data_IF_355079756175
#
_entry.id   IF_355079756175
#
_cell.length_a   1.000
_cell.length_b   1.000
_cell.length_c   1.000
_cell.angle_alpha   90.00
_cell.angle_beta   90.00
_cell.angle_gamma   90.00
#
_symmetry.space_group_name_H-M   'P 1'
#
loop_
_entity.id
_entity.type
_entity.pdbx_description
1 polymer ?
#
# COMPACT_ATOMS: atom_id res chain seq x y z
N UNK A 1 54.60 -1.33 -87.91
CA UNK A 1 54.41 -0.23 -87.08
C UNK A 1 52.88 -0.06 -86.51
N UNK A 2 52.68 -0.96 -85.39
CA UNK A 2 51.56 -1.61 -84.96
C UNK A 2 51.89 -1.33 -83.09
N UNK A 3 51.37 -0.56 -82.43
CA UNK A 3 50.82 -0.60 -80.83
C UNK A 3 52.12 -0.18 -80.60
N UNK A 4 51.73 0.96 -79.79
CA UNK A 4 51.60 1.26 -78.15
C UNK A 4 50.65 2.44 -77.81
N UNK A 5 49.67 1.69 -76.69
CA UNK A 5 49.05 2.77 -76.32
C UNK A 5 49.58 3.38 -75.58
N UNK A 6 48.77 5.41 -75.67
CA UNK A 6 48.55 5.91 -74.43
C UNK A 6 47.29 7.29 -75.02
N UNK A 7 46.43 7.47 -73.82
CA UNK A 7 45.43 8.63 -73.67
C UNK A 7 44.97 9.19 -74.63
N UNK A 8 43.92 9.52 -73.75
CA UNK A 8 42.37 10.60 -74.06
C UNK A 8 41.70 9.16 -74.62
N UNK A 9 40.59 9.66 -74.11
CA UNK A 9 39.30 9.87 -74.47
C UNK A 9 38.24 9.28 -72.81
N UNK A 10 37.79 10.21 -71.96
CA UNK A 10 36.66 9.39 -71.31
C UNK A 10 36.27 10.36 -70.06
N UNK A 11 36.26 11.99 -70.37
CA UNK A 11 36.03 13.03 -69.97
C UNK A 11 34.30 13.04 -70.07
N UNK A 12 33.69 11.89 -69.91
CA UNK A 12 32.18 12.30 -69.45
C UNK A 12 31.52 10.93 -68.89
N UNK A 13 31.88 10.82 -68.01
CA UNK A 13 31.59 10.33 -66.62
C UNK A 13 31.68 10.07 -65.46
N UNK A 14 30.85 11.63 -64.64
CA UNK A 14 31.60 12.57 -63.23
C UNK A 14 30.77 13.33 -63.10
N UNK A 15 29.31 12.63 -63.46
CA UNK A 15 28.19 13.59 -63.00
C UNK A 15 26.57 12.68 -63.04
N UNK A 16 26.95 11.34 -62.47
CA UNK A 16 25.62 10.76 -61.83
C UNK A 16 24.86 9.50 -60.83
N UNK A 17 26.00 9.95 -60.53
CA UNK A 17 26.19 8.66 -58.83
C UNK A 17 26.47 8.79 -57.82
N UNK A 18 25.76 10.20 -57.51
CA UNK A 18 25.45 10.61 -55.94
C UNK A 18 24.34 11.45 -55.81
N UNK A 19 23.25 10.33 -55.68
CA UNK A 19 21.76 11.04 -55.60
C UNK A 19 20.94 9.62 -55.38
N UNK A 20 21.01 8.99 -54.48
CA UNK A 20 19.85 8.37 -53.94
C UNK A 20 20.34 6.99 -52.63
N UNK A 21 20.44 7.51 -51.76
CA UNK A 21 20.89 6.91 -50.46
C UNK A 21 19.62 7.65 -49.57
N UNK A 22 18.39 6.72 -49.06
CA UNK A 22 17.49 7.13 -48.15
C UNK A 22 17.95 7.17 -47.02
N UNK A 23 18.12 8.44 -46.59
CA UNK A 23 17.99 8.36 -45.18
C UNK A 23 16.55 8.06 -44.22
N UNK A 24 16.91 7.21 -43.82
CA UNK A 24 16.27 6.68 -42.80
C UNK A 24 16.04 7.42 -41.71
N UNK A 25 15.81 8.37 -41.87
CA UNK A 25 15.86 8.97 -40.17
C UNK A 25 14.56 7.92 -39.99
N UNK A 26 14.72 7.33 -38.30
CA UNK A 26 13.66 6.97 -37.51
C UNK A 26 12.69 7.98 -37.23
N UNK A 27 11.37 7.98 -37.47
CA UNK A 27 10.58 9.02 -37.00
C UNK A 27 9.97 8.39 -35.46
N UNK A 28 11.19 8.94 -34.26
CA UNK A 28 10.78 8.53 -33.22
C UNK A 28 9.24 9.72 -32.58
N UNK A 29 8.07 8.71 -33.17
CA UNK A 29 7.18 9.06 -32.64
C UNK A 29 6.67 8.66 -31.11
N UNK A 30 7.25 9.77 -30.34
CA UNK A 30 7.01 10.17 -29.42
C UNK A 30 5.32 10.00 -29.31
N UNK A 31 4.84 8.73 -28.77
CA UNK A 31 3.23 8.37 -28.69
C UNK A 31 2.66 9.64 -27.26
N UNK A 32 1.61 9.89 -27.92
CA UNK A 32 1.21 11.00 -26.60
C UNK A 32 1.14 10.51 -25.66
N UNK A 33 1.15 11.06 -24.25
CA UNK A 33 0.85 10.41 -23.15
C UNK A 33 -0.37 9.97 -23.07
N UNK A 34 -0.90 8.87 -22.82
CA UNK A 34 -2.69 8.37 -22.49
C UNK A 34 -2.94 8.84 -21.34
N UNK A 35 -3.69 9.54 -21.57
CA UNK A 35 -4.65 10.59 -20.15
C UNK A 35 -5.60 9.88 -19.79
N UNK A 36 -5.91 9.44 -18.34
CA UNK A 36 -6.95 9.04 -17.32
C UNK A 36 -7.65 10.20 -17.07
N UNK A 37 -9.35 10.44 -17.27
CA UNK A 37 -10.11 11.35 -16.81
C UNK A 37 -10.92 10.34 -15.33
N UNK A 38 -10.05 11.12 -13.97
CA UNK A 38 -10.56 10.26 -13.05
C UNK A 38 -11.15 11.97 -12.43
N UNK A 39 -12.42 11.09 -11.78
CA UNK A 39 -12.86 11.52 -10.10
C UNK A 39 -12.87 11.43 -8.95
N UNK A 40 -12.54 12.10 -7.84
CA UNK A 40 -12.26 11.93 -6.72
C UNK A 40 -13.26 13.35 -5.81
N UNK A 41 -13.19 13.06 -4.44
CA UNK A 41 -13.83 14.21 -3.77
C UNK A 41 -13.22 14.91 -2.79
N UNK A 42 -13.90 16.16 -2.68
CA UNK A 42 -12.54 17.04 -0.94
C UNK A 42 -12.00 16.46 0.24
N UNK A 43 -11.39 15.86 0.22
CA UNK A 43 -10.82 14.88 1.67
C UNK A 43 -9.60 15.77 1.73
N UNK A 44 -9.31 16.54 2.20
CA UNK A 44 -7.72 16.87 3.12
C UNK A 44 -7.68 16.45 4.25
N UNK A 45 -6.26 15.86 4.40
CA UNK A 45 -5.27 15.94 3.38
C UNK A 45 -5.15 15.17 2.25
N UNK A 46 -5.86 14.04 1.86
CA UNK A 46 -5.91 12.88 1.40
C UNK A 46 -5.53 13.36 -0.30
N UNK A 47 -7.14 14.34 -0.46
CA UNK A 47 -7.60 14.87 -1.68
C UNK A 47 -7.99 16.50 -1.58
N UNK A 48 -7.50 17.66 -1.86
CA UNK A 48 -8.33 18.63 -1.74
C UNK A 48 -7.58 19.70 -2.86
N UNK A 49 -8.19 21.07 -3.41
CA UNK A 49 -8.30 21.90 -3.90
C UNK A 49 -6.86 22.28 -4.10
N UNK A 50 -6.12 22.43 -4.81
CA UNK A 50 -4.76 23.12 -4.79
C UNK A 50 -4.50 24.72 -5.81
N UNK A 51 -4.22 25.49 -5.58
CA UNK A 51 -3.78 26.53 -6.13
C UNK A 51 -2.69 26.53 -6.58
N UNK A 52 -2.15 26.74 -7.53
CA UNK A 52 -1.14 26.58 -8.39
C UNK A 52 -0.59 28.27 -9.18
N UNK A 53 0.18 28.79 -8.91
CA UNK A 53 0.31 30.13 -9.48
C UNK A 53 0.19 30.99 -10.61
N UNK A 54 0.01 29.67 -11.30
CA UNK A 54 -0.69 30.00 -12.39
C UNK A 54 -2.53 29.90 -12.84
N UNK A 55 -3.25 30.30 -11.48
CA UNK A 55 -4.71 29.98 -11.76
C UNK A 55 -5.52 28.69 -12.35
N UNK A 56 -4.58 27.94 -12.72
CA UNK A 56 -5.20 26.50 -13.00
C UNK A 56 -5.23 25.38 -11.88
N UNK A 57 -6.72 25.60 -11.07
CA UNK A 57 -7.10 24.56 -10.17
C UNK A 57 -6.58 23.30 -10.24
N UNK A 58 -5.52 22.69 -9.81
CA UNK A 58 -5.33 21.16 -9.41
C UNK A 58 -5.93 20.35 -8.20
N UNK A 59 -5.78 19.47 -8.40
CA UNK A 59 -6.27 18.82 -7.14
C UNK A 59 -4.91 17.73 -6.30
N UNK A 60 -4.22 18.37 -5.66
CA UNK A 60 -3.24 17.52 -4.72
C UNK A 60 -4.12 17.03 -3.26
N UNK A 61 -2.25 16.01 -2.63
CA UNK A 61 -2.77 15.13 -1.58
C UNK A 61 -2.47 13.97 -1.79
N UNK A 62 -2.60 12.79 -0.45
CA UNK A 62 -1.18 12.06 0.08
C UNK A 62 -2.72 10.70 -1.28
N UNK A 63 -3.98 10.81 -1.28
CA UNK A 63 -4.01 9.63 -2.35
C UNK A 63 -3.67 10.23 -3.51
N UNK A 64 -3.85 11.87 -3.85
CA UNK A 64 -3.73 11.76 -5.48
C UNK A 64 -2.38 11.67 -5.89
N UNK A 65 -1.24 11.69 -5.15
CA UNK A 65 0.31 11.40 -4.83
C UNK A 65 0.34 9.86 -5.11
N UNK A 66 -0.22 9.28 -4.25
CA UNK A 66 -0.52 7.43 -4.85
C UNK A 66 -0.87 7.25 -6.00
N UNK A 67 -2.28 7.61 -6.14
CA UNK A 67 -2.59 7.21 -7.56
C UNK A 67 -2.27 7.89 -8.98
N UNK A 68 -1.21 9.18 -8.85
CA UNK A 68 -0.97 9.84 -9.79
C UNK A 68 0.69 8.76 -10.31
N UNK A 69 1.47 8.47 -9.24
CA UNK A 69 2.16 7.58 -9.33
C UNK A 69 2.52 6.10 -9.97
N UNK A 70 1.44 5.62 -9.04
CA UNK A 70 1.15 4.30 -9.79
C UNK A 70 0.59 4.04 -11.17
N UNK A 71 -0.65 5.40 -11.66
CA UNK A 71 -0.91 5.60 -13.25
C UNK A 71 0.43 6.00 -13.69
N UNK A 72 1.33 6.89 -13.15
CA UNK A 72 2.66 7.02 -14.38
C UNK A 72 3.22 5.74 -14.30
N UNK A 73 3.69 4.54 -13.37
CA UNK A 73 4.27 3.99 -13.49
C UNK A 73 3.26 2.85 -14.20
N UNK A 74 2.66 2.35 -14.69
CA UNK A 74 1.57 2.04 -15.41
C UNK A 74 1.65 2.20 -16.87
N UNK A 75 2.27 3.56 -17.18
CA UNK A 75 2.10 4.07 -18.31
C UNK A 75 0.85 5.25 -18.82
N UNK A 76 0.56 6.12 -17.63
CA UNK A 76 -0.54 7.40 -17.93
C UNK A 76 -0.30 7.95 -17.28
N UNK A 77 -0.29 9.08 -17.59
CA UNK A 77 -0.78 10.43 -16.89
C UNK A 77 -2.08 10.27 -16.73
N UNK A 78 -2.52 11.49 -15.80
CA UNK A 78 -3.94 11.47 -14.89
C UNK A 78 -4.57 13.05 -14.84
N UNK A 79 -6.02 13.26 -15.27
CA UNK A 79 -6.70 14.81 -15.26
C UNK A 79 -7.52 14.43 -14.09
N UNK A 80 -7.64 14.95 -12.81
CA UNK A 80 -8.14 14.49 -11.59
C UNK A 80 -9.16 15.80 -11.61
N UNK A 81 -10.39 15.35 -11.18
CA UNK A 81 -11.55 16.61 -10.66
C UNK A 81 -12.23 16.18 -9.35
N UNK A 82 -12.30 17.13 -9.21
CA UNK A 82 -13.20 16.57 -7.64
C UNK A 82 -14.77 17.14 -8.34
N UNK A 83 -15.12 16.08 -7.68
CA UNK A 83 -16.87 15.96 -8.19
C UNK A 83 -17.59 15.15 -6.79
N UNK A 84 -18.97 15.76 -6.26
CA UNK A 84 -19.88 14.95 -5.73
C UNK A 84 -19.60 13.82 -5.71
N UNK A 85 -19.67 13.12 -4.77
CA UNK A 85 -19.94 11.33 -4.70
C UNK A 85 -21.01 10.42 -5.45
N UNK A 86 -22.27 10.73 -4.77
CA UNK A 86 -23.18 10.68 -5.76
C UNK A 86 -23.03 10.58 -7.09
N UNK A 87 -22.77 12.06 -7.60
CA UNK A 87 -22.33 12.53 -9.55
C UNK A 87 -20.97 11.46 -9.76
N UNK A 88 -19.75 11.58 -9.38
CA UNK A 88 -19.06 10.62 -9.56
C UNK A 88 -19.14 8.66 -9.79
N UNK A 89 -19.94 8.68 -8.79
CA UNK A 89 -20.48 7.20 -8.54
C UNK A 89 -21.38 6.96 -9.90
N UNK A 90 -22.17 7.65 -10.16
CA UNK A 90 -23.52 7.95 -11.40
C UNK A 90 -22.52 7.82 -12.98
N UNK A 91 -21.32 8.82 -13.07
CA UNK A 91 -20.87 8.44 -14.47
C UNK A 91 -19.98 7.40 -14.59
N UNK A 92 -19.58 7.37 -13.30
CA UNK A 92 -18.29 5.88 -13.58
C UNK A 92 -19.27 4.80 -14.42
N UNK A 93 -20.91 4.60 -13.35
CA UNK A 93 -21.71 3.37 -14.13
C UNK A 93 -22.20 3.74 -15.39
N UNK A 94 -22.12 4.81 -15.55
CA UNK A 94 -22.41 5.15 -17.37
C UNK A 94 -21.52 5.27 -18.20
N UNK A 95 -19.99 4.58 -17.73
CA UNK A 95 -19.11 4.78 -18.67
C UNK A 95 -18.36 6.07 -19.05
N UNK A 96 -19.32 7.02 -18.70
CA UNK A 96 -18.32 8.77 -18.82
C UNK A 96 -17.51 9.05 -18.32
N UNK A 97 -16.63 8.72 -17.17
CA UNK A 97 -15.45 8.52 -17.10
C UNK A 97 -14.46 7.56 -16.90
N UNK A 98 -13.10 7.86 -17.01
CA UNK A 98 -12.28 6.24 -17.28
C UNK A 98 -11.86 5.69 -15.82
N UNK A 99 -12.21 6.92 -14.45
CA UNK A 99 -12.18 6.28 -13.51
C UNK A 99 -12.45 7.08 -11.83
N UNK A 100 -12.40 6.00 -10.70
CA UNK A 100 -12.78 7.36 -9.41
C UNK A 100 -12.26 6.46 -8.43
N UNK A 101 -11.74 7.19 -7.61
CA UNK A 101 -11.11 6.69 -6.31
C UNK A 101 -11.08 7.16 -5.16
N UNK A 102 -10.43 6.70 -3.98
CA UNK A 102 -11.04 7.31 -2.84
C UNK A 102 -12.40 6.62 -2.19
N UNK A 103 -12.75 5.82 -2.73
CA UNK A 103 -14.34 4.51 -2.57
C UNK A 103 -13.78 3.71 -1.83
N UNK A 104 -14.83 3.42 -1.19
CA UNK A 104 -14.82 2.01 -0.34
C UNK A 104 -15.52 0.92 -1.58
N UNK A 105 -15.20 -0.42 -1.11
CA UNK A 105 -15.81 -1.18 -1.86
C UNK A 105 -17.45 -1.51 -1.53
N UNK A 106 -18.04 -1.84 -2.43
CA UNK A 106 -19.51 -1.99 -2.18
C UNK A 106 -20.04 -2.91 -3.30
N UNK A 107 -20.67 -4.12 -3.36
CA UNK A 107 -21.06 -5.42 -4.34
C UNK A 107 -22.00 -4.81 -5.14
N UNK A 108 -22.20 -3.37 -5.11
CA UNK A 108 -23.20 -2.55 -6.74
C UNK A 108 -21.95 -2.36 -7.27
N UNK A 109 -20.71 -1.33 -6.75
CA UNK A 109 -19.79 -0.72 -6.97
C UNK A 109 -19.05 -2.12 -8.01
N UNK A 110 -18.77 -3.39 -7.51
CA UNK A 110 -18.00 -4.69 -7.75
C UNK A 110 -18.44 -5.33 -9.27
N UNK A 111 -19.93 -4.94 -9.47
CA UNK A 111 -20.82 -5.31 -10.52
C UNK A 111 -20.69 -3.98 -11.62
N UNK A 112 -20.78 -3.04 -11.20
CA UNK A 112 -20.54 -1.51 -12.00
C UNK A 112 -19.33 -1.38 -12.98
N UNK A 113 -18.01 -1.55 -12.16
CA UNK A 113 -16.94 -1.41 -12.53
C UNK A 113 -15.54 -2.33 -11.66
N UNK A 114 -14.54 -2.17 -11.89
CA UNK A 114 -13.35 -2.97 -11.61
C UNK A 114 -12.53 -1.90 -10.76
N UNK A 115 -12.39 -2.79 -9.54
CA UNK A 115 -11.18 -1.96 -8.36
C UNK A 115 -9.92 -2.14 -8.57
N UNK A 116 -8.95 -1.63 -8.11
CA UNK A 116 -7.21 -1.63 -7.89
C UNK A 116 -7.47 -2.41 -6.86
N UNK A 117 -6.02 -2.60 -6.07
CA UNK A 117 -5.52 -2.87 -4.81
C UNK A 117 -5.59 -1.92 -4.11
N UNK A 118 -5.77 -1.55 -2.61
CA UNK A 118 -6.10 -0.39 -1.98
C UNK A 118 -5.54 1.00 -2.34
N UNK A 119 -6.05 2.09 -2.53
CA UNK A 119 -4.66 3.35 -2.88
C UNK A 119 -4.73 3.87 -1.51
N UNK A 120 -5.66 4.27 -0.96
CA UNK A 120 -5.63 4.53 0.75
C UNK A 120 -5.92 4.04 2.19
N UNK A 121 -5.84 4.24 3.29
CA UNK A 121 -6.42 3.83 3.97
C UNK A 121 -6.99 4.74 5.19
N UNK A 122 -8.13 4.86 5.18
CA UNK A 122 -8.39 5.77 6.41
C UNK A 122 -8.96 5.26 7.69
N UNK A 123 -9.12 5.81 8.78
CA UNK A 123 -9.53 5.22 9.93
C UNK A 123 -10.96 6.22 10.70
N UNK A 124 -11.70 5.12 11.14
CA UNK A 124 -13.29 6.06 10.64
C UNK A 124 -13.56 5.88 12.73
N UNK A 125 -14.08 6.99 13.00
CA UNK A 125 -14.53 6.56 14.54
C UNK A 125 -15.80 7.42 14.47
N UNK A 126 -16.57 6.91 15.68
CA UNK A 126 -17.42 7.64 15.99
C UNK A 126 -16.97 8.76 17.31
N UNK A 127 -17.03 9.88 16.44
CA UNK A 127 -17.13 11.25 17.49
C UNK A 127 -18.37 11.42 18.46
N UNK A 128 -17.97 11.80 19.90
CA UNK A 128 -19.11 11.80 20.58
C UNK A 128 -18.76 12.87 21.06
N UNK A 129 -19.64 14.25 22.27
CA UNK A 129 -19.26 14.73 23.32
C UNK A 129 -19.82 13.77 24.80
N UNK A 130 -20.57 12.35 24.19
CA UNK A 130 -20.73 11.88 25.59
C UNK A 130 -19.23 10.76 25.39
N UNK A 131 -19.36 10.17 26.96
CA UNK A 131 -18.49 9.28 27.55
C UNK A 131 -18.57 7.61 26.71
N UNK A 132 -20.25 7.25 26.42
CA UNK A 132 -20.47 6.15 25.89
C UNK A 132 -21.05 6.48 25.14
N UNK A 133 -21.41 6.47 23.72
CA UNK A 133 -22.30 7.27 22.82
C UNK A 133 -22.82 5.33 22.26
N UNK A 134 -23.96 5.24 22.32
CA UNK A 134 -24.54 4.25 21.39
C UNK A 134 -24.87 4.18 20.66
N UNK A 135 -23.92 4.18 19.31
CA UNK A 135 -24.15 4.27 17.66
C UNK A 135 -25.62 3.81 17.38
N UNK A 136 -26.44 2.27 17.94
CA UNK A 136 -27.19 1.54 17.43
C UNK A 136 -28.55 2.50 18.14
N UNK A 137 -28.58 3.29 18.92
CA UNK A 137 -29.67 3.83 19.69
C UNK A 137 -29.83 5.14 19.76
N UNK A 138 -28.39 5.97 19.30
CA UNK A 138 -28.21 7.01 19.35
C UNK A 138 -28.53 8.05 17.69
N UNK A 139 -28.61 9.29 17.55
CA UNK A 139 -28.66 9.60 16.51
C UNK A 139 -27.32 9.96 15.84
N UNK A 140 -27.04 8.94 15.27
CA UNK A 140 -25.75 9.01 14.39
C UNK A 140 -25.97 10.56 13.09
N UNK A 141 -24.96 10.98 13.30
CA UNK A 141 -24.44 12.19 11.81
C UNK A 141 -23.54 11.85 10.85
N UNK A 142 -24.31 11.90 9.34
CA UNK A 142 -22.74 10.94 8.66
C UNK A 142 -22.78 12.48 7.12
N UNK A 143 -22.16 12.46 6.62
CA UNK A 143 -22.10 13.22 5.16
C UNK A 143 -23.04 12.60 4.08
N UNK A 144 -23.64 12.95 3.67
CA UNK A 144 -24.60 12.89 2.24
C UNK A 144 -23.62 11.98 1.00
N UNK A 145 -24.32 10.71 1.01
CA UNK A 145 -23.12 10.29 -0.24
C UNK A 145 -21.52 9.76 0.08
N UNK A 146 -21.04 10.10 1.19
CA UNK A 146 -20.08 9.52 1.90
C UNK A 146 -19.97 7.55 2.01
N UNK A 147 -18.52 7.44 2.01
CA UNK A 147 -17.96 6.07 1.93
C UNK A 147 -18.81 5.42 3.52
N UNK A 148 -18.92 6.28 4.72
CA UNK A 148 -19.55 6.49 5.82
C UNK A 148 -20.67 5.72 5.40
N UNK A 149 -21.61 6.92 5.06
CA UNK A 149 -23.16 6.61 5.11
C UNK A 149 -23.00 5.26 4.09
N UNK A 150 -22.58 5.00 2.79
CA UNK A 150 -23.00 3.85 2.14
C UNK A 150 -22.45 2.36 3.07
N UNK A 151 -21.38 2.42 4.12
CA UNK A 151 -21.39 1.06 5.34
C UNK A 151 -22.38 1.22 5.90
N UNK A 152 -22.67 1.98 6.54
CA UNK A 152 -24.21 2.62 7.80
C UNK A 152 -25.00 1.77 7.21
N UNK A 153 -25.32 2.08 5.80
CA UNK A 153 -26.59 1.64 5.21
C UNK A 153 -26.34 -0.05 5.33
N UNK A 154 -25.16 -0.72 4.43
CA UNK A 154 -24.84 -1.83 4.71
C UNK A 154 -24.69 -2.89 5.80
N UNK A 155 -24.43 -2.27 6.90
CA UNK A 155 -24.54 -2.53 7.90
C UNK A 155 -26.01 -2.74 8.69
N UNK A 156 -26.96 -2.00 7.99
CA UNK A 156 -28.53 -2.26 7.98
C UNK A 156 -28.54 -0.78 9.19
N UNK A 157 -27.81 0.13 9.34
CA UNK A 157 -27.58 1.29 10.34
C UNK A 157 -28.65 2.29 9.54
N UNK A 158 -29.81 2.95 9.30
CA UNK A 158 -30.62 3.28 8.26
C UNK A 158 -31.53 4.88 8.78
N UNK A 159 -31.34 4.73 10.16
CA UNK A 159 -31.96 5.82 10.76
C UNK A 159 -31.13 7.29 11.27
N UNK A 160 -30.67 7.67 10.53
CA UNK A 160 -28.91 8.41 10.13
C UNK A 160 -29.71 9.71 10.09
N UNK A 161 -28.78 10.81 10.33
CA UNK A 161 -29.15 12.40 10.03
C UNK A 161 -27.87 12.83 9.13
N UNK A 162 -28.53 12.80 7.81
CA UNK A 162 -27.37 13.50 6.76
C UNK A 162 -27.12 14.99 6.68
N UNK A 163 -26.11 15.27 6.15
CA UNK A 163 -25.58 16.62 6.26
C UNK A 163 -24.91 16.90 4.71
N UNK A 164 -24.69 18.39 4.32
CA UNK A 164 -24.04 18.50 3.40
C UNK A 164 -22.43 18.34 3.64
N UNK A 165 -21.86 18.85 4.03
CA UNK A 165 -20.58 19.03 4.63
C UNK A 165 -20.43 18.46 5.77
N UNK A 166 -18.97 18.38 5.95
CA UNK A 166 -18.35 17.51 7.11
C UNK A 166 -18.54 18.41 8.13
N UNK A 167 -18.04 19.71 8.04
CA UNK A 167 -18.18 21.21 9.11
C UNK A 167 -19.80 21.15 9.68
N UNK A 168 -20.79 20.46 8.90
CA UNK A 168 -22.18 20.88 9.54
C UNK A 168 -22.05 19.84 10.68
N UNK A 169 -21.62 18.01 10.93
CA UNK A 169 -21.62 17.45 11.84
C UNK A 169 -20.87 17.62 12.76
N UNK A 170 -19.57 18.62 12.77
CA UNK A 170 -19.30 19.46 14.09
C UNK A 170 -20.27 20.45 14.42
N UNK A 171 -20.61 21.12 13.56
CA UNK A 171 -21.86 21.87 14.59
C UNK A 171 -23.17 21.50 15.22
N UNK A 172 -23.00 20.40 14.55
CA UNK A 172 -24.37 19.03 15.55
C UNK A 172 -23.87 18.77 16.77
N UNK A 173 -22.88 18.06 16.48
CA UNK A 173 -22.32 17.47 17.61
C UNK A 173 -22.33 18.42 18.48
N UNK A 174 -21.48 19.53 18.28
CA UNK A 174 -21.68 20.48 19.82
C UNK A 174 -22.93 21.34 20.30
N UNK A 175 -24.01 21.22 19.36
CA UNK A 175 -25.41 21.74 19.90
C UNK A 175 -25.97 20.35 20.32
N UNK A 176 -25.38 19.25 20.92
CA UNK A 176 -26.34 17.92 21.20
C UNK A 176 -26.77 17.81 20.30
N UNK A 177 -27.58 17.52 18.66
CA UNK A 177 -28.46 17.88 17.66
C UNK A 177 -28.65 16.12 17.04
N UNK A 178 -27.10 15.63 17.27
CA UNK A 178 -27.02 14.24 16.94
C UNK A 178 -25.87 13.82 18.01
N UNK A 179 -25.88 12.31 18.62
CA UNK A 179 -25.13 11.34 19.80
C UNK A 179 -23.90 10.95 19.33
N UNK A 180 -23.40 10.93 17.97
CA UNK A 180 -22.24 10.35 17.67
C UNK A 180 -22.62 11.28 15.99
N UNK A 181 -21.30 11.35 15.78
CA UNK A 181 -20.96 11.86 13.63
C UNK A 181 -19.63 10.31 13.60
N UNK A 182 -20.11 10.19 12.18
CA UNK A 182 -19.05 9.04 11.77
C UNK A 182 -18.15 8.96 10.70
N UNK A 183 -16.96 9.80 10.75
CA UNK A 183 -15.74 10.39 9.75
C UNK A 183 -14.66 9.67 9.93
N UNK A 184 -13.97 9.92 8.95
CA UNK A 184 -12.36 9.60 9.32
C UNK A 184 -11.60 10.69 10.26
N UNK A 185 -10.93 10.03 10.99
CA UNK A 185 -10.04 10.78 12.05
C UNK A 185 -9.67 11.64 11.33
N UNK A 186 -8.60 11.94 10.37
CA UNK A 186 -7.39 13.20 9.90
C UNK A 186 -8.44 13.85 9.44
N UNK A 187 -9.39 13.47 8.55
CA UNK A 187 -10.31 14.81 8.33
C UNK A 187 -10.87 15.57 9.17
N UNK A 188 -11.29 15.05 10.49
CA UNK A 188 -11.79 15.42 11.51
C UNK A 188 -10.79 16.65 12.74
N UNK A 189 -10.01 16.08 12.49
CA UNK A 189 -8.61 16.83 12.86
C UNK A 189 -8.20 17.88 11.65
N UNK A 190 -8.27 17.62 10.45
CA UNK A 190 -8.12 19.17 9.61
C UNK A 190 -9.33 19.73 9.94
N UNK A 191 -10.45 19.66 10.58
CA UNK A 191 -11.77 20.30 10.47
C UNK A 191 -11.65 20.78 12.16
N UNK A 192 -11.09 20.30 12.53
CA UNK A 192 -10.90 20.96 14.49
C UNK A 192 -9.60 22.21 14.45
N UNK A 193 -9.09 21.65 13.09
CA UNK A 193 -7.60 22.87 13.28
C UNK A 193 -6.52 22.95 14.04
N UNK A 194 -5.48 23.29 14.17
CA UNK A 194 -3.99 23.24 14.70
C UNK A 194 -4.40 23.41 16.26
N UNK A 195 -5.86 24.11 16.61
CA UNK A 195 -5.71 24.04 18.25
C UNK A 195 -6.71 22.87 18.95
N UNK A 196 -6.68 22.11 17.71
CA UNK A 196 -7.59 20.62 18.29
C UNK A 196 -8.64 21.07 19.58
N UNK A 197 -8.97 22.07 19.80
CA UNK A 197 -10.30 22.27 21.12
C UNK A 197 -11.44 21.35 21.13
N UNK A 198 -11.78 21.05 19.61
CA UNK A 198 -13.20 20.03 20.10
C UNK A 198 -12.48 18.83 20.26
N UNK A 199 -11.37 17.97 19.65
CA UNK A 199 -11.34 16.86 19.63
C UNK A 199 -10.91 16.69 21.07
N UNK A 200 -9.84 17.83 21.86
CA UNK A 200 -9.22 17.50 23.19
C UNK A 200 -10.72 16.86 24.32
N UNK A 201 -12.34 17.34 23.78
CA UNK A 201 -12.72 17.00 24.76
C UNK A 201 -14.11 15.75 24.16
N UNK A 202 -13.82 15.48 22.91
CA UNK A 202 -14.70 14.49 22.87
C UNK A 202 -14.22 12.81 22.60
N UNK A 203 -15.00 12.16 22.94
CA UNK A 203 -14.54 10.91 22.71
C UNK A 203 -14.64 10.46 21.44
N UNK A 204 -13.81 9.07 21.31
CA UNK A 204 -13.57 8.72 20.07
C UNK A 204 -13.31 7.02 19.93
N UNK A 205 -14.47 6.67 20.01
CA UNK A 205 -14.85 5.24 19.37
C UNK A 205 -14.22 4.50 17.67
N UNK A 206 -13.09 3.74 18.10
CA UNK A 206 -12.61 3.71 16.65
C UNK A 206 -13.61 2.26 16.26
N UNK A 207 -14.03 2.53 14.76
CA UNK A 207 -15.46 1.58 13.93
C UNK A 207 -14.24 0.59 13.12
N UNK A 208 -13.83 1.22 12.31
CA UNK A 208 -12.96 0.68 11.54
C UNK A 208 -11.78 0.80 10.74
N UNK A 209 -10.56 0.14 10.09
CA UNK A 209 -9.69 0.66 8.87
C UNK A 209 -10.90 0.70 7.54
N UNK A 210 -10.77 1.42 6.76
CA UNK A 210 -11.50 1.45 5.42
C UNK A 210 -10.39 1.50 3.81
N UNK A 211 -10.33 0.28 3.84
CA UNK A 211 -9.28 0.51 2.80
C UNK A 211 -10.46 1.24 1.45
N UNK A 212 -9.71 2.46 1.00
CA UNK A 212 -10.10 3.29 -0.87
C UNK A 212 -9.59 2.73 -1.49
N UNK A 213 -10.19 2.36 -2.86
CA UNK A 213 -9.92 1.72 -3.94
C UNK A 213 -9.63 2.86 -4.83
N UNK A 214 -9.22 3.03 -5.98
CA UNK A 214 -9.29 3.38 -8.10
C UNK A 214 -10.60 2.33 -8.40
N UNK A 215 -11.61 2.40 -8.34
CA UNK A 215 -12.47 1.96 -9.51
C UNK A 215 -12.17 2.18 -10.95
N UNK A 216 -11.94 1.40 -11.89
CA UNK A 216 -12.04 1.69 -13.43
C UNK A 216 -13.41 1.37 -14.05
N UNK A 217 -13.69 2.01 -14.68
CA UNK A 217 -14.85 1.57 -15.62
C UNK A 217 -14.72 0.19 -16.41
N UNK A 218 -15.69 -0.62 -16.88
CA UNK A 218 -16.02 -1.72 -17.42
C UNK A 218 -15.16 -1.38 -18.60
N UNK A 219 -15.89 -0.58 -19.60
CA UNK A 219 -15.41 -0.05 -20.93
C UNK A 219 -13.97 0.41 -20.97
N UNK A 220 -13.38 1.16 -19.69
CA UNK A 220 -11.63 1.64 -20.08
C UNK A 220 -11.00 0.11 -19.52
N UNK A 221 -11.83 -1.05 -18.75
CA UNK A 221 -10.86 -2.18 -18.35
C UNK A 221 -10.43 -3.19 -19.60
N UNK A 222 -12.01 -3.33 -20.15
CA UNK A 222 -12.36 -4.03 -21.92
C UNK A 222 -10.76 -3.27 -23.03
N UNK A 223 -10.92 -2.24 -22.98
CA UNK A 223 -9.72 -1.68 -23.49
C UNK A 223 -7.78 -1.60 -23.21
N UNK A 224 -8.69 -1.78 -21.92
CA UNK A 224 -6.88 -1.50 -21.33
C UNK A 224 -6.94 -3.02 -20.43
N UNK A 225 -6.53 -4.12 -20.80
CA UNK A 225 -6.63 -5.19 -19.53
C UNK A 225 -5.48 -5.15 -18.91
N UNK A 226 -4.48 -4.94 -19.31
CA UNK A 226 -3.32 -5.13 -18.18
C UNK A 226 -3.11 -3.54 -17.28
N UNK A 227 -4.16 -2.78 -17.65
CA UNK A 227 -3.96 -1.34 -16.47
C UNK A 227 -3.60 -1.72 -15.23
N UNK A 228 -4.70 -2.59 -14.87
CA UNK A 228 -4.77 -2.26 -13.13
C UNK A 228 -3.75 -3.35 -12.52
N UNK A 229 -3.27 -4.34 -13.29
CA UNK A 229 -1.57 -5.10 -13.10
C UNK A 229 -0.89 -4.25 -13.38
N UNK A 230 -0.89 -3.28 -14.14
CA UNK A 230 0.67 -2.68 -13.57
C UNK A 230 0.73 -1.59 -12.63
N UNK A 231 -0.51 -0.86 -12.96
CA UNK A 231 -1.46 -0.03 -11.57
C UNK A 231 -0.80 -0.72 -9.78
N UNK A 232 -1.57 -2.06 -9.90
CA UNK A 232 -1.58 -3.13 -8.53
C UNK A 232 0.14 -2.99 -8.35
N UNK A 233 0.71 -3.21 -9.25
CA UNK A 233 2.23 -3.44 -9.05
C UNK A 233 3.30 -2.58 -8.36
N UNK A 234 2.28 -1.16 -9.15
CA UNK A 234 3.81 0.01 -8.88
C UNK A 234 2.74 0.89 -7.08
N UNK A 235 1.86 0.15 -6.78
CA UNK A 235 1.09 0.79 -5.19
C UNK A 235 2.07 0.58 -4.55
N UNK A 236 2.80 -0.58 -3.85
CA UNK A 236 3.50 -0.76 -2.81
C UNK A 236 4.53 0.58 -3.25
N UNK A 237 5.47 0.54 -4.28
CA UNK A 237 6.18 1.88 -4.40
C UNK A 237 6.20 2.85 -3.92
N UNK A 238 4.39 3.69 -4.53
CA UNK A 238 3.76 4.80 -4.69
C UNK A 238 3.22 5.45 -3.03
N UNK A 239 3.39 4.22 -2.20
CA UNK A 239 2.36 4.43 -0.82
C UNK A 239 3.30 4.34 0.28
N UNK A 240 4.84 5.08 0.31
CA UNK A 240 5.86 5.55 1.04
C UNK A 240 5.62 6.13 1.98
N UNK A 241 4.94 5.78 2.92
CA UNK A 241 4.48 6.22 4.35
C UNK A 241 3.09 7.03 3.89
N UNK A 242 1.95 6.76 3.15
CA UNK A 242 0.97 7.18 3.00
C UNK A 242 -0.29 6.62 4.26
N UNK A 243 0.20 5.48 5.00
CA UNK A 243 -0.27 4.91 5.88
C UNK A 243 0.31 4.57 7.11
N UNK A 244 0.42 5.62 8.34
CA UNK A 244 1.20 5.12 9.83
C UNK A 244 0.63 5.22 10.56
N UNK A 245 0.94 4.41 11.73
CA UNK A 245 1.06 4.35 13.25
C UNK A 245 1.04 5.87 13.92
N UNK A 246 -0.08 5.95 14.09
CA UNK A 246 -0.07 6.92 15.16
C UNK A 246 0.32 6.70 16.38
N UNK A 247 0.95 7.75 17.12
CA UNK A 247 1.73 6.83 18.58
C UNK A 247 1.44 6.34 19.02
N UNK A 248 -0.03 6.19 19.92
CA UNK A 248 -0.63 5.12 20.59
C UNK A 248 -0.60 3.94 19.77
N UNK A 249 -1.03 4.16 18.94
CA UNK A 249 -1.13 2.17 17.76
C UNK A 249 0.27 1.83 17.79
N UNK A 250 1.18 2.75 17.92
CA UNK A 250 2.82 1.86 17.58
C UNK A 250 3.23 1.32 18.90
N UNK A 251 2.66 2.34 20.15
CA UNK A 251 2.92 1.54 21.30
C UNK A 251 2.47 0.53 21.75
N UNK A 252 0.93 0.40 21.43
CA UNK A 252 0.19 -0.85 21.51
C UNK A 252 0.70 -1.67 20.83
N UNK A 253 1.01 -1.77 19.44
CA UNK A 253 1.60 -2.79 18.66
C UNK A 253 3.18 -2.88 19.27
N UNK A 254 3.77 -2.26 19.75
CA UNK A 254 4.94 -2.72 20.65
C UNK A 254 4.99 -3.19 21.86
N UNK A 255 3.84 -3.46 22.03
CA UNK A 255 3.33 -4.06 23.62
C UNK A 255 2.91 -5.26 23.17
N UNK A 256 2.20 -5.59 22.04
CA UNK A 256 1.92 -7.03 21.50
C UNK A 256 2.36 -7.76 20.91
N UNK A 257 3.44 -6.98 20.12
CA UNK A 257 5.06 -7.18 19.94
C UNK A 257 6.08 -8.00 20.40
N UNK A 258 6.36 -7.36 21.68
CA UNK A 258 6.45 -7.73 22.94
C UNK A 258 6.36 -9.12 23.31
N UNK A 259 5.16 -9.46 23.82
CA UNK A 259 4.38 -10.45 23.98
C UNK A 259 4.51 -11.55 23.25
N UNK A 260 4.06 -11.21 21.98
CA UNK A 260 4.07 -12.32 20.75
C UNK A 260 5.69 -13.12 20.08
N UNK A 261 6.78 -11.90 20.87
CA UNK A 261 8.48 -12.63 20.37
C UNK A 261 8.77 -13.21 21.64
N UNK A 262 7.83 -13.06 22.98
CA UNK A 262 8.54 -13.78 23.81
C UNK A 262 7.92 -15.02 23.81
N UNK A 263 7.07 -15.27 23.47
CA UNK A 263 6.35 -16.12 23.99
C UNK A 263 6.61 -17.82 22.52
N UNK A 264 6.96 -16.91 21.40
CA UNK A 264 7.88 -17.56 20.13
C UNK A 264 8.83 -18.01 20.73
N UNK A 265 10.14 -16.88 21.48
CA UNK A 265 11.50 -17.62 21.33
C UNK A 265 11.15 -18.56 22.50
N UNK A 266 10.27 -19.09 23.69
CA UNK A 266 10.14 -20.19 24.67
C UNK A 266 9.89 -21.25 23.86
N UNK A 267 8.94 -21.10 22.46
CA UNK A 267 8.47 -22.42 21.85
C UNK A 267 9.77 -23.08 21.15
N UNK A 268 10.36 -21.72 20.74
CA UNK A 268 11.25 -22.15 19.19
C UNK A 268 12.54 -21.94 19.36
N UNK A 269 13.66 -22.69 19.17
CA UNK A 269 14.66 -22.12 19.49
C UNK A 269 15.22 -21.41 18.21
N UNK A 270 15.20 -20.36 18.02
CA UNK A 270 15.49 -19.36 16.96
C UNK A 270 16.98 -19.25 16.64
N UNK A 271 18.15 -19.84 17.39
CA UNK A 271 19.35 -19.55 17.36
C UNK A 271 19.64 -20.79 16.56
N UNK A 272 19.48 -21.93 17.18
CA UNK A 272 19.34 -23.37 16.01
C UNK A 272 18.62 -23.31 15.05
N UNK A 273 17.41 -22.99 14.54
CA UNK A 273 17.00 -21.96 13.81
C UNK A 273 17.86 -21.36 12.46
N UNK A 274 18.30 -20.28 13.15
CA UNK A 274 19.22 -19.68 12.55
C UNK A 274 20.58 -21.03 12.02
N UNK A 275 21.15 -21.58 12.84
CA UNK A 275 22.12 -22.52 12.46
C UNK A 275 21.59 -23.73 11.67
N UNK A 276 20.19 -24.33 11.56
CA UNK A 276 20.04 -25.53 10.74
C UNK A 276 19.76 -25.08 9.36
N UNK A 277 19.50 -23.55 9.03
CA UNK A 277 18.83 -23.02 7.89
C UNK A 277 20.46 -23.13 7.06
N UNK A 278 19.84 -22.57 5.85
CA UNK A 278 20.50 -21.58 4.83
C UNK A 278 22.00 -20.65 5.24
N UNK A 279 23.40 -21.42 5.39
CA UNK A 279 24.32 -20.65 5.20
C UNK A 279 24.93 -19.87 4.16
N UNK A 280 24.41 -19.20 3.25
CA UNK A 280 24.71 -18.09 2.06
C UNK A 280 25.74 -17.16 2.27
N UNK A 281 26.58 -16.91 2.45
CA UNK A 281 27.34 -15.47 2.37
C UNK A 281 28.06 -15.05 1.75
N UNK A 282 27.89 -15.16 0.48
CA UNK A 282 28.46 -14.46 -0.66
C UNK A 282 27.02 -13.45 -1.76
N UNK A 283 27.18 -12.47 -1.22
CA UNK A 283 25.92 -11.58 -1.66
C UNK A 283 25.73 -11.21 -3.38
N UNK A 284 26.71 -12.35 -4.12
CA UNK A 284 26.72 -12.14 -5.86
C UNK A 284 25.62 -13.68 -5.56
N UNK A 285 25.73 -14.71 -4.86
CA UNK A 285 24.95 -15.86 -4.39
C UNK A 285 23.70 -15.80 -4.14
N UNK A 286 23.76 -14.88 -2.99
CA UNK A 286 22.58 -14.67 -2.52
C UNK A 286 21.40 -14.23 -3.46
N UNK A 287 21.82 -13.00 -4.00
CA UNK A 287 21.17 -11.89 -5.45
C UNK A 287 20.74 -13.38 -6.53
N UNK A 288 21.66 -14.11 -6.90
CA UNK A 288 21.22 -14.97 -7.68
C UNK A 288 19.55 -16.04 -7.63
N UNK A 289 20.15 -16.47 -5.99
CA UNK A 289 18.96 -17.42 -5.32
C UNK A 289 17.47 -16.70 -5.26
N UNK A 290 18.01 -15.28 -5.03
CA UNK A 290 16.67 -14.04 -4.66
C UNK A 290 15.86 -14.00 -6.23
N UNK A 291 16.82 -13.66 -6.87
CA UNK A 291 16.24 -13.30 -8.32
C UNK A 291 15.08 -15.14 -9.03
N UNK A 292 15.71 -16.23 -8.71
CA UNK A 292 15.40 -17.29 -9.37
C UNK A 292 13.79 -17.41 -8.30
N UNK A 293 13.98 -17.28 -6.94
CA UNK A 293 13.13 -17.20 -6.12
C UNK A 293 11.52 -16.40 -6.74
N UNK A 294 12.28 -15.18 -6.72
CA UNK A 294 11.31 -13.77 -7.12
C UNK A 294 10.35 -14.36 -8.89
N UNK A 295 11.31 -15.08 -9.80
CA UNK A 295 11.00 -15.56 -10.88
C UNK A 295 9.33 -16.73 -10.69
N UNK A 296 9.41 -17.11 -9.32
CA UNK A 296 8.77 -18.48 -9.48
C UNK A 296 7.26 -17.79 -9.10
N UNK A 297 6.05 -18.69 -8.92
CA UNK A 297 4.69 -18.04 -8.50
C UNK A 297 4.75 -18.90 -7.37
N UNK A 298 4.46 -18.14 -6.80
CA UNK A 298 4.07 -18.95 -4.99
C UNK A 298 3.16 -20.06 -4.65
N UNK A 299 3.04 -20.67 -5.56
CA UNK A 299 2.39 -22.18 -5.75
C UNK A 299 3.58 -23.10 -6.31
N UNK A 300 4.62 -22.80 -6.93
CA UNK A 300 5.78 -23.32 -7.31
C UNK A 300 7.04 -22.68 -6.45
N UNK A 301 7.08 -23.39 -5.34
CA UNK A 301 8.15 -22.69 -4.94
C UNK A 301 9.38 -23.55 -5.27
N UNK A 302 11.07 -22.68 -4.84
CA UNK A 302 11.97 -23.29 -5.50
C UNK A 302 12.28 -24.67 -4.97
N UNK A 303 13.29 -25.68 -5.14
CA UNK A 303 14.00 -26.38 -3.82
C UNK A 303 14.70 -26.25 -2.89
N UNK A 304 14.98 -24.68 -2.81
CA UNK A 304 15.45 -24.49 -1.57
C UNK A 304 14.36 -23.57 -0.53
N UNK A 305 13.55 -23.26 -1.44
CA UNK A 305 12.35 -23.35 -0.69
C UNK A 305 11.57 -24.56 0.01
N UNK A 306 11.62 -25.49 -0.66
CA UNK A 306 10.83 -26.26 -0.35
C UNK A 306 11.82 -26.88 0.79
N UNK A 307 13.19 -27.04 1.02
CA UNK A 307 14.07 -27.55 1.60
C UNK A 307 14.12 -26.72 2.98
N UNK A 308 13.88 -25.44 3.06
CA UNK A 308 13.97 -24.55 3.98
C UNK A 308 12.36 -24.85 4.95
N UNK A 309 11.30 -24.85 4.00
CA UNK A 309 9.71 -24.87 4.93
C UNK A 309 9.74 -26.31 5.54
N UNK A 310 10.36 -27.26 5.13
CA UNK A 310 10.69 -28.74 5.52
C UNK A 310 11.31 -28.75 6.57
N UNK A 311 11.79 -27.47 7.05
CA UNK A 311 12.76 -27.96 8.45
C UNK A 311 12.22 -27.78 9.45
N UNK A 312 12.80 -28.60 10.58
CA UNK A 312 11.70 -28.80 12.45
C UNK A 312 11.19 -27.42 12.72
N UNK A 313 12.55 -26.37 12.31
CA UNK A 313 11.86 -24.93 13.00
C UNK A 313 11.30 -24.47 11.65
N UNK A 314 11.45 -24.39 11.04
CA UNK A 314 9.76 -23.93 10.25
C UNK A 314 8.12 -24.08 10.25
N UNK A 315 8.48 -25.69 10.83
CA UNK A 315 7.39 -26.51 11.06
C UNK A 315 6.54 -26.17 12.61
N UNK A 316 7.86 -25.57 13.39
CA UNK A 316 7.66 -25.23 14.76
C UNK A 316 7.13 -23.88 14.43
N UNK A 317 7.56 -23.31 13.87
CA UNK A 317 7.23 -21.65 13.37
C UNK A 317 5.84 -21.91 13.48
N UNK A 318 5.18 -23.03 11.82
CA UNK A 318 3.66 -22.83 11.50
C UNK A 318 2.84 -23.42 12.59
N UNK A 319 3.29 -24.28 13.24
CA UNK A 319 2.59 -24.57 14.32
C UNK A 319 2.38 -23.24 15.42
N UNK A 320 3.14 -22.85 16.25
CA UNK A 320 2.95 -21.51 16.54
C UNK A 320 2.10 -20.68 15.94
N UNK A 321 2.13 -19.94 14.94
CA UNK A 321 1.21 -19.32 13.89
C UNK A 321 -0.12 -19.96 13.67
N UNK A 322 0.07 -20.97 14.02
CA UNK A 322 -1.71 -21.68 13.57
C UNK A 322 -2.40 -21.19 14.86
N UNK A 323 -1.78 -21.58 16.08
CA UNK A 323 -2.37 -21.30 17.02
C UNK A 323 -3.10 -19.89 17.16
N UNK A 324 -2.39 -18.51 16.46
CA UNK A 324 -2.17 -17.36 16.28
C UNK A 324 -3.17 -16.85 14.94
N UNK A 325 -3.92 -17.52 14.09
CA UNK A 325 -4.39 -17.09 12.78
C UNK A 325 -4.70 -15.87 12.84
N UNK A 326 -5.45 -15.80 13.93
CA UNK A 326 -5.93 -14.15 13.61
C UNK A 326 -5.08 -12.97 14.09
N UNK A 327 -4.12 -13.00 14.55
CA UNK A 327 -3.28 -11.89 14.45
C UNK A 327 -1.86 -12.15 13.76
N UNK A 328 -1.11 -13.22 13.59
CA UNK A 328 -0.11 -13.20 13.16
C UNK A 328 -0.09 -14.26 11.63
N UNK A 329 -0.29 -13.17 10.76
CA UNK A 329 -0.21 -13.97 8.84
C UNK A 329 1.39 -14.52 8.60
N UNK A 330 2.19 -13.99 9.36
CA UNK A 330 3.74 -15.04 9.04
C UNK A 330 5.10 -15.16 10.09
N UNK A 331 5.90 -15.99 9.97
CA UNK A 331 6.70 -15.60 10.72
C UNK A 331 8.21 -15.82 10.01
N UNK A 332 9.00 -15.28 9.76
CA UNK A 332 10.47 -15.45 8.94
C UNK A 332 11.89 -15.45 10.24
N UNK A 333 12.41 -16.10 9.70
CA UNK A 333 13.82 -16.12 10.99
C UNK A 333 14.89 -15.82 9.60
N UNK A 334 15.51 -14.69 9.89
CA UNK A 334 16.79 -14.55 8.84
C UNK A 334 17.64 -14.12 9.48
N UNK A 335 18.83 -15.03 8.85
CA UNK A 335 20.30 -15.28 9.41
C UNK A 335 21.13 -13.26 9.21
N UNK A 336 22.27 -13.51 9.44
CA UNK A 336 23.49 -12.41 9.83
C UNK A 336 23.82 -11.68 8.29
N UNK A 337 23.35 -12.34 7.35
CA UNK A 337 23.37 -12.50 6.03
C UNK A 337 22.69 -11.68 5.37
N UNK A 338 21.23 -11.56 6.13
CA UNK A 338 19.77 -11.09 5.89
C UNK A 338 18.88 -12.29 4.58
N UNK A 339 19.19 -13.74 4.80
CA UNK A 339 18.53 -14.33 3.97
C UNK A 339 17.74 -15.50 4.97
N UNK A 340 16.90 -16.20 4.34
CA UNK A 340 15.82 -16.33 5.12
C UNK A 340 16.62 -18.28 5.50
N UNK A 341 16.29 -18.27 7.00
CA UNK A 341 16.78 -19.66 7.86
C UNK A 341 15.77 -20.67 7.91
N UNK A 342 14.50 -19.51 8.29
CA UNK A 342 13.04 -20.73 8.56
C UNK A 342 12.14 -19.71 7.98
N UNK A 343 10.86 -19.94 8.12
CA UNK A 343 9.71 -19.25 7.43
C UNK A 343 8.24 -20.31 7.73
N UNK A 344 7.45 -19.81 8.61
CA UNK A 344 6.04 -20.49 8.43
C UNK A 344 5.04 -20.67 7.49
N UNK A 345 5.59 -19.51 6.32
CA UNK A 345 5.00 -20.06 5.23
C UNK A 345 6.03 -19.27 4.22
N UNK A 346 5.23 -19.38 2.60
CA UNK A 346 6.30 -19.57 1.37
C UNK A 346 6.67 -17.50 1.80
N UNK A 347 7.72 -17.00 1.45
CA UNK A 347 8.03 -15.61 1.12
C UNK A 347 8.23 -15.15 -0.41
N UNK A 348 7.73 -14.34 -0.29
CA UNK A 348 7.61 -13.42 -1.87
C UNK A 348 8.98 -13.93 -2.40
N UNK A 349 10.53 -13.40 -1.86
CA UNK A 349 11.56 -13.63 -1.75
C UNK A 349 12.56 -13.81 -0.28
N UNK A 350 14.02 -14.05 -1.37
CA UNK A 350 14.80 -15.19 -0.29
C UNK A 350 16.05 -14.25 0.66
N UNK A 351 15.97 -13.11 0.11
CA UNK A 351 17.18 -12.06 0.88
C UNK A 351 16.11 -10.80 1.16
N UNK A 352 16.48 -10.64 2.40
CA UNK A 352 15.45 -9.72 3.24
C UNK A 352 16.67 -8.88 4.00
N UNK A 353 17.85 -8.62 3.57
CA UNK A 353 19.25 -8.13 3.75
C UNK A 353 19.21 -6.53 3.74
N UNK A 354 18.56 -5.94 3.12
CA UNK A 354 18.07 -4.64 2.02
C UNK A 354 16.66 -4.36 2.77
N UNK A 355 15.77 -5.25 3.13
CA UNK A 355 15.07 -4.05 3.35
C UNK A 355 15.46 -3.51 5.15
N UNK A 356 14.14 -2.60 5.53
CA UNK A 356 14.22 -2.13 6.44
C UNK A 356 13.88 -2.85 7.81
N UNK A 357 12.90 -3.97 7.38
CA UNK A 357 12.88 -4.93 8.71
C UNK A 357 14.08 -5.52 8.95
N UNK A 358 15.01 -5.48 8.62
CA UNK A 358 16.35 -6.18 8.85
C UNK A 358 17.06 -5.15 9.22
N UNK A 359 17.50 -3.95 8.24
CA UNK A 359 18.66 -2.98 8.30
C UNK A 359 18.36 -2.19 9.78
N UNK A 360 17.32 -1.94 10.24
CA UNK A 360 16.92 -0.98 11.13
C UNK A 360 17.47 -1.59 12.31
N UNK A 361 17.75 -3.21 12.69
CA UNK A 361 18.36 -4.18 13.72
C UNK A 361 19.99 -4.44 13.66
N UNK A 362 19.83 -4.24 12.07
CA UNK A 362 21.41 -4.63 11.76
C UNK A 362 22.74 -3.56 11.42
N UNK A 363 22.24 -2.25 11.33
CA UNK A 363 23.24 -1.39 10.58
C UNK A 363 22.93 -0.03 11.36
N UNK A 364 22.78 0.13 12.97
CA UNK A 364 22.68 1.03 13.56
C UNK A 364 23.32 0.91 15.33
N UNK A 365 24.32 1.78 15.46
CA UNK A 365 24.69 1.31 17.38
C UNK A 365 23.02 2.25 18.39
N UNK A 366 22.48 2.83 17.89
CA UNK A 366 21.00 3.52 18.36
C UNK A 366 20.04 1.90 18.58
N UNK A 367 20.08 0.98 17.77
CA UNK A 367 18.91 0.10 17.09
C UNK A 367 19.12 -1.57 17.88
N UNK A 368 20.33 -1.87 17.77
CA UNK A 368 20.77 -3.15 18.52
C UNK A 368 20.39 -3.22 19.65
N UNK A 369 19.24 -4.26 19.51
CA UNK A 369 18.48 -4.82 20.73
C UNK A 369 16.69 -4.15 20.90
N UNK A 370 16.31 -3.25 19.94
CA UNK A 370 15.43 -2.66 19.99
C UNK A 370 14.22 -3.71 18.74
N UNK A 371 13.14 -4.05 19.14
CA UNK A 371 11.83 -4.19 18.08
C UNK A 371 12.08 -2.93 17.32
N UNK A 372 11.53 -2.91 15.93
CA UNK A 372 11.10 -2.63 14.52
C UNK A 372 9.79 -2.79 14.64
N UNK A 373 9.06 -1.77 14.61
CA UNK A 373 7.66 -1.74 13.70
C UNK A 373 7.71 -1.14 12.47
N UNK A 374 7.05 -1.85 11.00
CA UNK A 374 6.77 -0.83 10.23
C UNK A 374 5.87 -0.10 10.14
N UNK A 375 5.57 0.48 9.18
CA UNK A 375 4.09 1.70 8.73
C UNK A 375 2.90 0.00 8.22
N UNK A 376 1.94 0.86 8.09
CA UNK A 376 0.99 -0.18 7.99
C UNK A 376 1.26 -0.36 6.01
N UNK A 377 1.22 -1.69 5.79
CA UNK A 377 1.09 -2.20 4.30
C UNK A 377 0.39 -2.94 3.93
N UNK A 378 -0.30 -2.48 2.62
CA UNK A 378 -1.07 -3.58 2.01
C UNK A 378 -0.80 -4.92 1.60
N UNK A 379 -1.21 -6.36 1.87
CA UNK A 379 -0.23 -7.51 1.54
C UNK A 379 -1.71 -8.16 -0.14
N UNK A 380 -1.44 -8.14 -0.70
CA UNK A 380 -1.81 -8.14 -1.90
C UNK A 380 -2.52 -9.85 -1.68
N UNK A 381 -1.34 -10.33 -1.41
CA UNK A 381 -1.69 -11.96 -1.47
C UNK A 381 -2.80 -12.87 -0.20
N UNK A 382 -3.02 -11.75 0.85
CA UNK A 382 -4.00 -12.33 1.82
C UNK A 382 -4.87 -10.95 1.82
N UNK A 383 -4.99 -10.55 0.94
CA UNK A 383 -5.86 -8.75 1.11
C UNK A 383 -5.91 -8.49 2.46
N UNK A 384 -4.92 -8.18 3.01
CA UNK A 384 -5.03 -7.76 4.44
C UNK A 384 -3.78 -6.46 4.70
N UNK A 385 -3.95 -5.26 5.21
CA UNK A 385 -3.06 -4.73 5.87
C UNK A 385 -1.83 -5.43 6.90
N UNK A 386 -1.02 -5.43 6.70
CA UNK A 386 -0.23 -5.44 7.95
C UNK A 386 0.67 -5.21 8.57
N UNK A 387 1.40 -4.74 9.65
CA UNK A 387 2.48 -4.47 10.13
C UNK A 387 3.51 -5.04 10.32
N UNK A 388 4.83 -5.08 10.56
CA UNK A 388 5.95 -6.24 10.02
C UNK A 388 6.52 -5.52 11.83
N UNK A 389 7.26 -6.66 12.17
CA UNK A 389 7.44 -6.18 13.24
C UNK A 389 8.94 -7.52 13.33
N UNK A 390 9.94 -6.73 13.76
CA UNK A 390 11.08 -7.43 13.30
C UNK A 390 11.79 -7.50 15.18
N UNK A 391 12.58 -8.37 15.65
CA UNK A 391 13.21 -8.51 16.82
C UNK A 391 14.42 -9.06 16.76
N UNK A 392 15.48 -8.73 17.47
CA UNK A 392 16.91 -9.25 17.62
C UNK A 392 16.73 -10.49 18.10
N UNK A 393 17.48 -11.33 17.45
CA UNK A 393 17.72 -12.99 17.81
C UNK A 393 18.81 -12.92 18.52
N UNK A 394 19.38 -13.29 19.76
CA UNK A 394 20.13 -13.22 20.35
C UNK A 394 21.33 -14.26 20.56
N UNK A 395 22.57 -14.73 20.67
CA UNK A 395 23.20 -12.67 21.53
C UNK A 395 23.50 -11.89 20.24
N UNK A 396 23.41 -10.44 20.95
CA UNK A 396 23.77 -9.50 20.29
C UNK A 396 25.45 -9.17 20.64
N UNK A 397 26.93 -9.02 20.07
CA UNK A 397 27.41 -8.96 19.85
C UNK A 397 28.22 -7.48 19.47
N UNK A 398 28.95 -6.64 19.87
CA UNK A 398 29.66 -5.39 19.09
C UNK A 398 28.17 -4.78 18.27
N UNK A 399 27.07 -4.58 18.92
CA UNK A 399 25.47 -3.68 18.58
C UNK A 399 25.07 -4.98 17.17
N UNK A 400 25.29 -5.83 17.12
CA UNK A 400 25.14 -6.76 15.74
C UNK A 400 24.38 -8.10 16.42
N UNK A 401 23.08 -8.35 16.08
CA UNK A 401 22.27 -9.43 16.42
C UNK A 401 22.55 -10.81 15.84
N UNK A 402 22.61 -11.73 16.39
CA UNK A 402 22.89 -13.24 16.05
C UNK A 402 21.66 -13.60 14.61
N UNK A 403 20.82 -13.12 14.36
CA UNK A 403 19.77 -12.60 13.11
C UNK A 403 18.47 -12.45 13.59
N UNK A 404 17.23 -11.99 12.90
CA UNK A 404 16.61 -11.49 13.05
C UNK A 404 15.02 -12.02 12.83
N UNK A 405 14.18 -12.02 13.99
CA UNK A 405 12.99 -13.01 13.26
C UNK A 405 11.78 -11.62 13.11
N UNK A 406 11.09 -12.01 12.39
CA UNK A 406 9.98 -11.12 11.71
C UNK A 406 8.55 -11.64 11.97
N UNK A 407 7.51 -11.13 12.38
CA UNK A 407 6.28 -11.19 12.35
C UNK A 407 5.37 -10.08 11.45
N UNK A 408 4.39 -11.06 10.28
CA UNK A 408 3.70 -10.08 10.03
C UNK A 408 2.58 -10.14 11.03
N UNK A 409 1.65 -8.83 11.08
CA UNK A 409 0.54 -8.98 12.12
C UNK A 409 0.09 -8.34 11.15
N UNK A 410 -1.58 -8.77 11.18
CA UNK A 410 -2.61 -8.43 10.74
C UNK A 410 -2.87 -7.12 11.72
N UNK A 411 -3.14 -5.50 10.86
CA UNK A 411 -2.70 -4.43 11.40
C UNK A 411 -4.16 -4.22 12.13
N UNK A 412 -5.58 -4.51 11.48
CA UNK A 412 -6.35 -4.70 12.43
C UNK A 412 -6.59 -5.49 13.58
N UNK A 413 -6.36 -6.28 12.88
CA UNK A 413 -6.39 -7.14 14.47
C UNK A 413 -5.14 -7.30 15.64
N UNK A 414 -4.22 -6.45 15.25
CA UNK A 414 -3.25 -6.06 16.21
C UNK A 414 -3.34 -5.09 16.83
N UNK A 415 -3.74 -3.67 15.78
CA UNK A 415 -4.19 -2.45 16.52
C UNK A 415 -5.45 -2.21 16.90
N UNK A 416 -6.51 -3.15 17.03
CA UNK A 416 -7.84 -3.35 17.83
C UNK A 416 -7.55 -3.30 19.03
N UNK A 417 -7.23 -2.35 19.74
CA UNK A 417 -7.16 -2.00 21.01
C UNK A 417 -8.86 -2.37 21.82
N UNK A 418 -8.84 -3.47 22.50
CA UNK A 418 -9.94 -2.93 23.56
C UNK A 418 -9.01 -2.02 24.58
N UNK A 419 -9.45 -0.55 24.44
CA UNK A 419 -9.44 0.22 25.24
C UNK A 419 -10.15 0.44 26.48
N UNK A 420 -9.36 -0.37 27.53
CA UNK A 420 -10.00 -0.93 28.84
C UNK A 420 -10.44 0.43 29.72
#
# INVERSE_FOLDING_TARGET
MIVNNRDETAIMIARLLLRLLPVLAPSITVAEPRVLELYTYEAPPYQSQAQVLDQRVSVAGETVDTVTCAARQAGWSVRIRLTPQNRALHELRRNMIDGYFAIDASTDLDTAARRSDPVALEKWYFFSTETQPNPEQGRIGVVDGSNELAWLESEGLNDVLTVTTPEQLLALLNRRRIDAALMDRRLMEELDGPTGEYLETMHMQFVRYAPLYLYMSQDFVARHPGFLTAFNRALPDCQNGAITLSSAEYDHALHIAGNLVEDLADRVNLQQAIADGPAIEKLGEIRNIDRQWRARALDDPTSLAREILALPASEALRAWKTERTDVVTEVLVINRSGTIAAMSRLSSDFWQGDEPKFTRLTEGARGAGKLYISPIRYDASTARFQIMVSAPVAPVTGGKPFGVVVLGLDAEKALRARSL
#
